data_IF_165696041381
#
_entry.id   IF_165696041381
#
_cell.length_a   1.000
_cell.length_b   1.000
_cell.length_c   1.000
_cell.angle_alpha   90.00
_cell.angle_beta   90.00
_cell.angle_gamma   90.00
#
_symmetry.space_group_name_H-M   'P 1'
#
loop_
_entity.id
_entity.type
_entity.pdbx_description
1 polymer ?
#
# COMPACT_ATOMS: atom_id res chain seq x y z
N UNK A 1 21.47 -0.91 24.44
CA UNK A 1 20.09 -0.81 23.42
C UNK A 1 20.87 -2.02 22.58
N UNK A 2 20.66 -2.99 22.29
CA UNK A 2 20.77 -3.68 21.01
C UNK A 2 20.79 -3.04 19.62
N UNK A 3 21.58 -2.90 19.49
CA UNK A 3 22.08 -2.76 17.86
C UNK A 3 21.39 -3.49 17.33
N UNK A 4 19.69 -3.39 16.71
CA UNK A 4 19.34 -3.85 15.74
C UNK A 4 19.83 -3.97 14.26
N UNK A 5 20.12 -4.33 13.46
CA UNK A 5 20.75 -4.67 12.22
C UNK A 5 19.98 -4.07 11.22
N UNK A 6 20.08 -3.25 11.01
CA UNK A 6 18.84 -3.30 9.46
C UNK A 6 19.76 -3.49 8.01
N UNK A 7 18.52 -4.54 7.03
CA UNK A 7 19.08 -4.56 6.13
C UNK A 7 18.77 -3.43 5.15
N UNK A 8 20.60 -3.63 4.32
CA UNK A 8 20.21 -2.72 2.86
C UNK A 8 19.31 -2.73 2.15
N UNK A 9 19.09 -1.62 1.51
CA UNK A 9 17.95 -1.34 0.47
C UNK A 9 17.87 -1.94 -0.57
N UNK A 10 18.92 -2.47 -1.15
CA UNK A 10 19.67 -3.21 -1.95
C UNK A 10 18.60 -4.85 -1.95
N UNK A 11 18.58 -5.13 -0.83
CA UNK A 11 18.64 -6.47 -0.26
C UNK A 11 16.90 -6.32 0.15
N UNK A 12 16.00 -5.73 0.55
CA UNK A 12 14.90 -5.06 0.10
C UNK A 12 14.21 -4.74 -1.02
N UNK A 13 14.86 -4.62 -1.70
CA UNK A 13 14.57 -4.29 -3.43
C UNK A 13 14.94 -5.30 -4.07
N UNK A 14 15.48 -6.30 -3.71
CA UNK A 14 15.91 -7.95 -4.05
C UNK A 14 14.38 -8.73 -3.71
N UNK A 15 14.20 -8.33 -2.74
CA UNK A 15 12.99 -8.94 -1.59
C UNK A 15 11.40 -8.53 -2.35
N UNK A 16 11.49 -7.68 -2.39
CA UNK A 16 9.95 -6.95 -3.21
C UNK A 16 9.85 -7.69 -4.38
N UNK A 17 11.13 -7.27 -5.06
CA UNK A 17 11.16 -7.80 -6.74
C UNK A 17 10.96 -9.21 -6.15
N UNK A 18 11.37 -10.29 -5.41
CA UNK A 18 10.68 -12.13 -5.56
C UNK A 18 9.40 -12.06 -4.59
N UNK A 19 8.86 -10.75 -4.73
CA UNK A 19 7.44 -10.80 -4.18
C UNK A 19 7.52 -11.60 -2.89
N UNK A 20 8.43 -11.19 -1.80
CA UNK A 20 8.48 -10.92 -0.71
C UNK A 20 7.74 -9.65 0.43
N UNK A 21 7.71 -10.09 1.56
CA UNK A 21 6.67 -8.69 2.22
C UNK A 21 8.51 -8.53 3.23
N UNK A 22 8.75 -7.14 3.38
CA UNK A 22 9.79 -6.40 4.32
C UNK A 22 8.88 -5.38 4.77
N UNK A 23 9.57 -4.82 6.67
CA UNK A 23 9.49 -4.69 7.40
C UNK A 23 10.26 -2.88 6.93
N UNK A 24 9.46 -1.83 7.05
CA UNK A 24 9.74 -0.89 6.91
C UNK A 24 9.89 -0.17 8.37
N UNK A 25 10.60 0.82 8.60
CA UNK A 25 10.39 1.95 9.94
C UNK A 25 10.76 3.11 9.61
N UNK A 26 10.25 3.77 9.86
CA UNK A 26 10.63 5.46 10.10
C UNK A 26 11.43 5.94 11.07
N UNK A 27 11.46 7.33 11.10
CA UNK A 27 12.40 8.02 12.04
C UNK A 27 11.74 8.05 13.65
N UNK A 28 12.21 7.85 14.38
CA UNK A 28 11.70 7.88 15.76
C UNK A 28 11.28 9.06 16.26
N UNK A 29 11.34 10.41 15.56
CA UNK A 29 11.06 11.51 15.57
C UNK A 29 9.83 11.64 14.64
N UNK A 30 9.71 10.95 13.69
CA UNK A 30 8.70 11.13 13.07
C UNK A 30 7.21 10.38 13.60
N UNK A 31 6.87 9.33 13.23
CA UNK A 31 5.72 8.12 13.21
C UNK A 31 6.76 7.27 14.56
N UNK A 32 7.62 7.11 14.36
CA UNK A 32 8.34 5.58 15.17
C UNK A 32 7.47 4.17 15.11
N UNK A 33 7.05 3.92 13.67
CA UNK A 33 5.93 2.95 13.47
C UNK A 33 6.89 2.14 12.57
N UNK A 34 6.71 0.73 12.49
CA UNK A 34 6.84 -0.22 11.18
C UNK A 34 5.81 -0.41 11.02
N UNK A 35 5.90 -0.82 9.10
CA UNK A 35 4.92 -1.59 8.33
C UNK A 35 5.51 -2.88 7.31
N UNK A 36 4.39 -3.20 7.74
CA UNK A 36 4.72 -4.06 6.36
C UNK A 36 4.23 -3.81 4.85
N UNK A 37 5.47 -4.21 4.37
CA UNK A 37 5.07 -3.49 2.81
C UNK A 37 5.62 -4.45 1.99
N UNK A 38 5.05 -4.58 0.97
CA UNK A 38 4.87 -5.50 -0.75
C UNK A 38 4.38 -4.47 -2.00
N UNK A 39 5.09 -5.76 -3.00
CA UNK A 39 4.65 -5.25 -4.26
C UNK A 39 3.00 -5.30 -4.65
N UNK A 40 2.10 -4.45 -5.12
CA UNK A 40 0.56 -4.50 -5.31
C UNK A 40 0.88 -5.75 -6.63
N UNK A 41 1.69 -5.65 -7.15
CA UNK A 41 2.01 -6.47 -8.52
C UNK A 41 1.93 -7.72 -8.17
N UNK A 42 2.57 -8.10 -6.71
CA UNK A 42 2.69 -9.66 -6.16
C UNK A 42 2.13 -9.85 -5.06
N UNK A 43 0.59 -9.21 -5.32
CA UNK A 43 -0.11 -9.59 -3.93
C UNK A 43 -0.53 -11.06 -4.32
N UNK A 44 -0.62 -11.69 -3.21
CA UNK A 44 -1.46 -12.95 -3.14
C UNK A 44 -2.66 -13.03 -1.93
N UNK A 45 -3.74 -13.82 -1.68
CA UNK A 45 -4.53 -14.32 -0.16
C UNK A 45 -3.82 -14.51 0.71
N UNK A 46 -2.54 -15.33 0.24
CA UNK A 46 -2.17 -15.57 1.47
C UNK A 46 -0.99 -14.58 2.52
N UNK A 47 -0.63 -13.80 1.37
CA UNK A 47 0.22 -12.44 1.49
C UNK A 47 -0.64 -11.36 2.40
N UNK A 48 -1.78 -10.94 2.07
CA UNK A 48 -2.59 -10.00 2.79
C UNK A 48 -2.80 -10.96 3.67
N UNK A 49 -3.29 -12.16 4.12
CA UNK A 49 -3.45 -13.14 5.10
C UNK A 49 -2.77 -12.55 6.54
N UNK A 50 -1.42 -12.97 5.90
CA UNK A 50 0.16 -12.71 6.76
C UNK A 50 0.38 -11.44 7.19
N UNK A 51 0.02 -10.38 6.48
CA UNK A 51 0.00 -8.96 6.42
C UNK A 51 -0.99 -8.49 8.14
N UNK A 52 -2.03 -9.03 7.75
CA UNK A 52 -3.14 -8.80 8.43
C UNK A 52 -3.74 -9.32 9.69
N UNK A 53 -2.64 -10.57 10.19
CA UNK A 53 -2.62 -11.41 11.06
C UNK A 53 -2.09 -10.73 12.21
N UNK A 54 -0.38 -10.23 11.24
CA UNK A 54 0.97 -9.98 12.39
C UNK A 54 0.75 -8.70 12.21
N UNK A 55 0.40 -8.17 11.29
CA UNK A 55 0.81 -6.24 11.54
C UNK A 55 -1.24 -6.06 12.13
N UNK A 56 -2.31 -6.43 12.15
CA UNK A 56 -3.09 -5.69 12.28
C UNK A 56 -3.67 -4.36 11.97
N UNK A 57 -2.99 -3.43 11.45
CA UNK A 57 -3.34 -2.19 10.64
C UNK A 57 -4.13 -2.44 9.49
N UNK A 58 -4.70 -1.54 8.87
CA UNK A 58 -5.70 -0.91 7.68
C UNK A 58 -4.71 -1.87 6.60
N UNK A 59 -5.30 -2.51 5.46
CA UNK A 59 -4.89 -2.64 4.23
C UNK A 59 -4.92 -1.60 3.60
N UNK A 60 -3.66 -0.47 3.42
CA UNK A 60 -3.14 0.07 2.48
C UNK A 60 -3.18 -0.30 1.26
N UNK A 61 -3.05 0.65 -0.01
CA UNK A 61 -2.90 0.66 -1.63
C UNK A 61 -1.79 2.07 -1.75
N UNK A 62 -0.67 2.01 -1.06
CA UNK A 62 -0.05 2.95 -1.90
C UNK A 62 -0.19 3.03 -3.32
N UNK A 63 -0.66 4.28 -3.99
CA UNK A 63 -0.95 4.27 -5.32
C UNK A 63 -0.27 5.59 -6.20
N UNK A 64 0.56 6.07 -6.72
CA UNK A 64 0.98 7.14 -7.63
C UNK A 64 -0.38 7.70 -7.66
N UNK A 65 0.15 9.54 -7.84
CA UNK A 65 -1.49 10.37 -8.09
C UNK A 65 -2.01 10.25 -9.53
N UNK A 66 -0.93 9.56 -10.27
CA UNK A 66 -1.65 9.50 -12.05
C UNK A 66 -2.79 8.09 -11.93
N UNK A 67 -2.37 6.96 -11.25
CA UNK A 67 -3.36 5.76 -10.80
C UNK A 67 -4.63 6.43 -10.14
N UNK A 68 -4.31 7.13 -9.13
CA UNK A 68 -5.48 7.67 -8.26
C UNK A 68 -6.39 8.36 -9.37
N UNK A 69 -5.71 9.15 -10.10
CA UNK A 69 -6.89 10.13 -11.15
C UNK A 69 -7.89 9.23 -12.20
N UNK A 70 -6.61 8.42 -12.41
CA UNK A 70 -7.31 7.06 -13.78
C UNK A 70 -8.39 5.98 -13.40
N UNK A 71 -8.56 5.86 -12.01
CA UNK A 71 -8.87 5.09 -11.56
C UNK A 71 -10.39 5.95 -10.59
N UNK A 72 -10.34 7.44 -10.90
CA UNK A 72 -11.05 8.35 -10.17
C UNK A 72 -11.96 7.93 -8.71
N UNK A 73 -10.79 8.05 -7.82
CA UNK A 73 -9.96 7.71 -6.47
C UNK A 73 -10.29 9.33 -6.07
N UNK A 74 -11.23 10.01 -5.70
CA UNK A 74 -11.14 11.43 -4.56
C UNK A 74 -10.88 10.75 -3.16
N UNK A 75 -9.94 11.96 -2.72
CA UNK A 75 -9.42 12.29 -1.61
C UNK A 75 -10.51 12.22 -0.58
N UNK A 76 -10.53 11.29 0.67
CA UNK A 76 -11.37 10.96 1.73
C UNK A 76 -12.13 12.02 2.46
N UNK A 77 -11.06 13.29 2.32
CA UNK A 77 -11.55 14.40 3.03
C UNK A 77 -11.16 15.80 2.27
N UNK A 78 -11.74 16.33 2.26
CA UNK A 78 -11.43 17.72 1.61
C UNK A 78 -10.15 18.66 1.84
N UNK A 79 -10.33 18.84 3.32
CA UNK A 79 -9.47 19.15 4.50
C UNK A 79 -8.61 18.38 5.43
N UNK A 80 -7.39 17.82 5.08
CA UNK A 80 -6.51 17.07 5.74
C UNK A 80 -5.98 17.98 6.52
N UNK A 81 -6.57 17.06 8.00
CA UNK A 81 -5.83 17.80 9.22
C UNK A 81 -4.96 17.25 10.12
N UNK A 82 -4.91 16.04 9.56
CA UNK A 82 -2.91 14.96 10.27
C UNK A 82 -1.95 15.66 9.91
N UNK A 83 -0.90 15.73 11.06
CA UNK A 83 0.05 15.77 11.58
C UNK A 83 0.91 15.51 10.30
N UNK A 84 0.68 14.08 9.64
CA UNK A 84 1.78 13.78 8.64
C UNK A 84 1.03 13.91 7.18
N UNK A 85 0.25 14.53 7.09
CA UNK A 85 -0.85 14.59 5.87
C UNK A 85 -0.95 13.26 5.00
N UNK A 86 -1.26 11.77 5.60
CA UNK A 86 -1.38 11.01 4.93
C UNK A 86 -2.47 11.20 3.70
N UNK A 87 -2.08 11.06 2.82
CA UNK A 87 -3.33 10.94 1.76
C UNK A 87 -4.31 9.38 1.70
N UNK A 88 -5.14 9.45 2.31
CA UNK A 88 -6.72 8.77 2.09
C UNK A 88 -7.62 9.00 0.69
N UNK A 89 -7.69 8.21 -0.15
CA UNK A 89 -8.92 8.46 -0.79
C UNK A 89 -9.63 7.52 -0.44
N UNK A 90 -10.80 7.52 -1.01
CA UNK A 90 -11.95 6.49 -0.58
C UNK A 90 -11.23 5.55 -0.32
N UNK A 91 -11.99 4.73 0.09
CA UNK A 91 -12.01 2.81 0.42
C UNK A 91 -12.86 2.49 -0.93
N UNK A 92 -12.06 0.89 -1.58
CA UNK A 92 -12.96 0.87 -3.01
C UNK A 92 -12.63 -0.85 -2.73
N UNK A 93 -13.58 -1.42 -3.24
CA UNK A 93 -13.36 -3.01 -3.67
C UNK A 93 -13.29 -3.29 -4.87
N UNK A 94 -13.27 -4.22 -5.53
CA UNK A 94 -13.50 -4.77 -7.35
C UNK A 94 -14.85 -5.41 -6.95
N UNK A 95 -15.60 -5.27 -7.61
CA UNK A 95 -16.91 -5.53 -7.90
C UNK A 95 -17.08 -6.86 -8.95
N UNK A 96 -17.80 -7.79 -8.65
CA UNK A 96 -17.96 -9.01 -9.61
C UNK A 96 -16.64 -9.47 -9.41
N UNK A 97 -16.08 -10.17 -10.31
CA UNK A 97 -14.13 -11.28 -10.69
C UNK A 97 -14.43 -11.98 -9.62
N UNK A 98 -15.75 -12.60 -8.57
CA UNK A 98 -15.65 -13.99 -7.88
C UNK A 98 -15.63 -13.21 -6.52
N UNK A 99 -15.21 -11.99 -6.36
CA UNK A 99 -15.54 -11.32 -5.54
C UNK A 99 -16.79 -11.11 -4.31
N UNK A 100 -16.89 -11.23 -3.12
CA UNK A 100 -18.28 -11.42 -2.11
C UNK A 100 -17.96 -10.02 -1.57
N UNK A 101 -18.09 -10.32 -0.42
CA UNK A 101 -18.13 -8.83 0.25
C UNK A 101 -17.35 -7.42 0.97
N UNK A 102 -16.07 -7.99 0.05
CA UNK A 102 -15.05 -7.67 0.10
C UNK A 102 -13.89 -8.01 0.93
N UNK A 103 -14.27 -8.29 2.17
CA UNK A 103 -13.41 -8.20 3.16
C UNK A 103 -13.01 -9.30 3.11
N UNK A 104 -12.61 -10.42 2.40
CA UNK A 104 -11.82 -11.60 2.72
C UNK A 104 -10.16 -11.40 1.98
N UNK A 105 -9.68 -12.36 2.40
CA UNK A 105 -8.11 -12.16 2.25
C UNK A 105 -7.95 -12.25 0.56
N UNK A 106 -9.23 -12.99 -0.27
CA UNK A 106 -8.82 -12.89 -1.26
C UNK A 106 -9.53 -11.91 -1.81
N UNK A 107 -10.65 -11.56 -1.42
CA UNK A 107 -11.34 -10.06 -2.09
C UNK A 107 -10.41 -9.02 -2.21
N UNK A 108 -9.72 -9.02 -0.87
CA UNK A 108 -8.71 -7.56 -1.20
C UNK A 108 -7.81 -8.16 -1.81
N UNK A 109 -7.20 -9.40 -2.01
CA UNK A 109 -6.04 -9.71 -2.99
C UNK A 109 -6.54 -8.87 -4.53
N UNK A 110 -7.73 -9.76 -4.62
CA UNK A 110 -7.96 -9.45 -6.01
C UNK A 110 -8.21 -7.99 -6.48
N UNK A 111 -8.96 -6.76 -5.31
CA UNK A 111 -9.15 -4.84 -4.96
C UNK A 111 -8.28 -5.13 -5.68
N UNK A 112 -6.41 -5.52 -5.25
CA UNK A 112 -5.26 -4.89 -5.30
C UNK A 112 -4.73 -4.82 -6.51
N UNK A 113 -4.92 -6.20 -6.68
CA UNK A 113 -4.61 -6.78 -8.15
C UNK A 113 -5.34 -5.48 -9.17
N UNK A 114 -6.68 -5.40 -9.11
CA UNK A 114 -7.69 -4.48 -10.00
C UNK A 114 -6.89 -3.21 -10.02
N UNK A 115 -6.30 -2.57 -8.52
CA UNK A 115 -5.82 -1.10 -8.77
C UNK A 115 -4.60 -1.23 -9.55
N UNK A 116 -3.85 -2.13 -9.92
CA UNK A 116 -2.78 -2.28 -10.72
C UNK A 116 -2.98 -2.60 -12.26
N UNK A 117 -4.05 -3.16 -12.36
CA UNK A 117 -4.27 -3.85 -13.86
C UNK A 117 -4.81 -2.80 -14.63
N UNK A 118 -3.80 -2.25 -15.45
CA UNK A 118 -4.03 -1.14 -16.48
C UNK A 118 -5.62 -1.08 -16.82
N UNK A 119 -6.46 -2.37 -17.52
CA UNK A 119 -7.47 -2.78 -17.59
C UNK A 119 -8.62 -2.13 -16.95
N UNK A 120 -8.11 -1.96 -15.88
CA UNK A 120 -9.47 -1.61 -14.59
C UNK A 120 -9.90 -0.17 -14.87
N UNK A 121 -11.15 -0.20 -14.74
CA UNK A 121 -11.94 0.99 -15.06
C UNK A 121 -12.44 1.70 -13.26
N UNK A 122 -12.81 2.71 -13.62
CA UNK A 122 -13.39 3.23 -12.27
C UNK A 122 -14.76 2.35 -12.22
N UNK A 123 -15.60 2.07 -12.86
CA UNK A 123 -17.31 1.77 -12.09
C UNK A 123 -16.47 0.30 -11.95
N UNK A 124 -15.43 -0.37 -12.07
CA UNK A 124 -15.27 -1.73 -11.37
C UNK A 124 -14.94 -1.91 -9.95
N UNK A 125 -14.85 -0.46 -9.35
CA UNK A 125 -14.36 -0.80 -7.98
C UNK A 125 -15.88 0.19 -7.19
N UNK A 126 -15.95 -0.85 -6.42
CA UNK A 126 -17.34 -0.60 -5.19
C UNK A 126 -17.04 0.99 -4.20
N UNK A 127 -17.55 1.59 -3.89
CA UNK A 127 -17.29 2.80 -3.03
C UNK A 127 -18.31 3.20 -2.31
N UNK A 128 -17.96 2.80 -1.18
CA UNK A 128 -16.69 2.36 0.13
C UNK A 128 -16.32 0.90 -0.05
N UNK A 129 -14.96 0.94 0.39
CA UNK A 129 -14.57 -0.39 0.23
C UNK A 129 -14.14 -0.68 1.60
N UNK A 130 -13.21 -2.01 1.31
CA UNK A 130 -12.20 -2.73 2.71
C UNK A 130 -10.97 -2.23 2.20
N UNK A 131 -10.36 -1.97 1.07
CA UNK A 131 -8.89 -1.10 0.38
C UNK A 131 -8.53 0.43 0.79
N UNK A 132 -7.73 0.68 1.25
CA UNK A 132 -7.76 2.32 1.66
C UNK A 132 -6.81 2.55 0.48
N UNK A 133 -6.29 2.96 -0.60
CA UNK A 133 -5.56 3.52 -0.87
C UNK A 133 -5.19 4.71 -0.48
N UNK A 134 -4.04 4.98 -0.73
CA UNK A 134 -3.06 6.18 -0.21
C UNK A 134 -2.49 6.81 -1.98
N UNK A 135 -2.55 7.89 -1.95
CA UNK A 135 -1.94 8.93 -3.02
C UNK A 135 -0.80 9.51 -2.38
N UNK A 136 0.65 8.69 -3.15
CA UNK A 136 1.87 9.21 -2.89
C UNK A 136 1.98 10.24 -3.61
N UNK A 137 3.04 11.06 -2.59
CA UNK A 137 3.54 12.54 -3.24
C UNK A 137 4.15 12.28 -4.28
N UNK A 138 4.42 12.95 -5.35
CA UNK A 138 5.24 12.91 -6.71
C UNK A 138 6.54 13.67 -5.56
N UNK A 139 7.87 12.58 -6.03
CA UNK A 139 9.10 13.04 -5.52
C UNK A 139 9.66 11.46 -4.70
N UNK A 140 8.42 11.02 -4.38
CA UNK A 140 8.52 9.70 -3.53
C UNK A 140 9.48 10.19 -2.12
N UNK A 141 10.30 9.38 -1.30
CA UNK A 141 10.71 9.49 -0.21
C UNK A 141 11.57 10.89 0.00
N UNK A 142 12.14 11.47 -1.14
CA UNK A 142 12.92 12.91 -1.37
C UNK A 142 11.81 14.09 -0.78
N UNK A 143 10.60 13.39 -0.94
CA UNK A 143 9.55 14.82 -0.75
C UNK A 143 8.80 14.57 0.66
N UNK A 144 8.46 13.36 0.24
CA UNK A 144 7.26 13.17 2.01
C UNK A 144 8.31 11.79 2.33
N UNK A 145 8.93 11.74 3.71
CA UNK A 145 9.90 10.91 4.13
C UNK A 145 8.85 9.82 4.65
N UNK A 146 7.49 9.02 4.09
CA UNK A 146 6.25 8.35 4.75
C UNK A 146 6.64 7.24 3.88
N UNK A 147 5.76 5.75 4.84
CA UNK A 147 5.78 4.24 4.35
C UNK A 147 5.15 4.38 3.03
N UNK A 148 4.16 5.05 3.05
CA UNK A 148 3.59 5.48 1.82
C UNK A 148 4.17 6.07 0.70
N UNK A 149 5.37 6.45 0.28
CA UNK A 149 6.21 7.15 -0.51
C UNK A 149 7.13 5.62 -0.63
N UNK A 150 7.44 5.44 0.46
CA UNK A 150 8.92 4.04 0.39
C UNK A 150 8.34 3.05 -0.33
N UNK A 151 6.88 2.91 -0.46
CA UNK A 151 6.34 1.60 -0.79
C UNK A 151 6.18 1.60 -2.49
N UNK A 152 6.05 3.24 -2.80
CA UNK A 152 6.23 3.54 -4.27
C UNK A 152 7.64 3.45 -4.50
N UNK A 153 8.56 4.14 -4.27
CA UNK A 153 10.10 3.98 -4.49
C UNK A 153 10.53 2.76 -4.21
N UNK A 154 10.54 1.80 -3.30
CA UNK A 154 10.94 0.41 -3.23
C UNK A 154 10.44 -0.65 -4.44
N UNK A 155 9.30 -0.32 -4.96
CA UNK A 155 8.74 -1.35 -6.00
C UNK A 155 9.03 -0.36 -7.47
N UNK A 156 9.19 0.84 -7.90
CA UNK A 156 10.00 1.08 -8.65
C UNK A 156 11.34 1.13 -9.10
N UNK A 157 12.35 0.73 -8.42
CA UNK A 157 13.19 0.55 -7.84
C UNK A 157 14.05 -1.07 -8.24
N UNK A 158 12.64 -1.93 -7.71
CA UNK A 158 12.59 -3.27 -8.44
C UNK A 158 12.16 -3.70 -9.70
N UNK A 159 11.65 -2.38 -10.38
CA UNK A 159 11.61 -2.87 -11.67
C UNK A 159 9.95 -3.31 -11.55
N UNK A 160 9.10 -2.94 -11.08
CA UNK A 160 7.87 -3.45 -10.46
C UNK A 160 6.82 -2.00 -10.81
N UNK A 161 5.79 -2.78 -10.97
CA UNK A 161 4.56 -1.20 -11.50
C UNK A 161 4.99 -0.72 -9.66
N UNK A 162 4.40 0.42 -10.08
CA UNK A 162 4.84 1.90 -8.84
C UNK A 162 3.75 1.69 -7.88
N UNK A 163 3.40 0.48 -7.09
CA UNK A 163 2.03 0.78 -6.13
C UNK A 163 2.50 -0.06 -5.30
N UNK A 164 2.16 -0.55 -3.99
CA UNK A 164 2.37 -1.07 -2.66
C UNK A 164 1.62 -1.99 -2.16
N UNK A 165 1.70 -2.40 -1.14
CA UNK A 165 0.59 -3.00 -0.20
C UNK A 165 1.36 -2.50 1.07
N UNK A 166 0.29 -2.07 2.05
CA UNK A 166 1.17 -1.52 3.13
C UNK A 166 0.13 -1.73 4.43
N UNK A 167 0.61 -2.16 5.53
CA UNK A 167 -0.06 -2.68 6.65
C UNK A 167 0.94 -2.96 7.86
N UNK A 168 0.30 -1.13 8.81
CA UNK A 168 1.02 -1.27 9.77
C UNK A 168 1.18 -2.44 11.14
N UNK A 169 2.18 -1.85 11.95
CA UNK A 169 2.46 -3.29 12.84
C UNK A 169 1.77 -2.93 14.46
N UNK A 170 0.78 -3.06 14.35
CA UNK A 170 0.36 -2.73 15.70
C UNK A 170 1.25 -3.40 17.29
N UNK A 171 1.27 -2.67 18.11
CA UNK A 171 1.93 -3.47 19.57
C UNK A 171 0.82 -4.33 20.11
#
# INVERSE_FOLDING_TARGET
MNNIKLNSIEEAVEDIKKGKVVIVVDDENRENEGDFIAAAEKVTPEMINFMITNGRGLVCAPLTEKRCAELDLPMMVQNNTVLHETQFTVSVDLKGNGCTTGISAFDRAKTIQALVNPDTKPFDLGRPGHIFPLRAKEGGVLRRTGHTEAAIDLTRIAGLYPAGILVEILN
#
